data_IF_630424048085
#
_entry.id   IF_630424048085
#
_cell.length_a   1.000
_cell.length_b   1.000
_cell.length_c   1.000
_cell.angle_alpha   90.00
_cell.angle_beta   90.00
_cell.angle_gamma   90.00
#
_symmetry.space_group_name_H-M   'P 1'
#
loop_
_entity.id
_entity.type
_entity.pdbx_description
1 polymer ?
#
# COMPACT_ATOMS: atom_id res chain seq x y z
N UNK A 1 -6.07 -12.48 -2.00
CA UNK A 1 -6.12 -12.08 -0.98
C UNK A 1 -6.23 -10.29 -0.49
N UNK A 2 -6.62 -9.98 0.46
CA UNK A 2 -7.21 -8.30 0.64
C UNK A 2 -6.19 -8.01 1.78
N UNK A 3 -5.70 -6.63 0.88
CA UNK A 3 -4.45 -5.84 1.69
C UNK A 3 -4.90 -4.23 1.19
N UNK A 4 -3.87 -3.43 2.29
CA UNK A 4 -4.28 -1.92 2.07
C UNK A 4 -2.69 -1.14 2.30
N UNK A 5 -3.10 0.10 1.05
CA UNK A 5 -1.97 0.86 1.25
C UNK A 5 -2.77 2.24 1.64
N UNK A 6 -1.59 3.04 1.79
CA UNK A 6 -2.32 4.27 2.28
C UNK A 6 -1.35 5.32 1.47
N UNK A 7 -1.92 6.44 1.34
CA UNK A 7 -0.94 7.56 0.21
C UNK A 7 -2.49 8.94 0.02
N UNK A 8 -2.17 9.72 -0.41
CA UNK A 8 -2.45 10.81 -0.74
C UNK A 8 -3.70 10.81 -1.42
N UNK A 9 -4.38 11.84 -1.23
CA UNK A 9 -5.60 11.86 -2.39
C UNK A 9 -5.29 12.23 -3.92
N UNK A 10 -4.11 12.61 -3.91
CA UNK A 10 -3.74 13.01 -5.11
C UNK A 10 -3.25 11.65 -5.93
N UNK A 11 -2.68 11.19 -4.96
CA UNK A 11 -2.19 9.89 -5.39
C UNK A 11 -2.95 8.62 -5.42
N UNK A 12 -3.79 8.88 -4.86
CA UNK A 12 -5.04 7.36 -5.42
C UNK A 12 -5.35 7.32 -6.48
N UNK A 13 -5.87 9.26 -6.64
CA UNK A 13 -6.79 9.23 -7.62
C UNK A 13 -5.34 8.41 -9.42
N UNK A 14 -4.29 9.28 -9.36
CA UNK A 14 -3.09 8.62 -9.89
C UNK A 14 -3.06 6.75 -9.95
N UNK A 15 -3.04 6.50 -8.91
CA UNK A 15 -3.15 4.78 -8.92
C UNK A 15 -4.01 4.02 -9.34
N UNK A 16 -5.12 4.43 -9.22
CA UNK A 16 -6.62 4.20 -9.31
C UNK A 16 -6.86 4.49 -10.73
N UNK A 17 -6.22 5.12 -11.75
CA UNK A 17 -5.96 5.92 -13.31
C UNK A 17 -4.48 4.73 -13.80
N UNK A 18 -3.95 4.91 -12.96
CA UNK A 18 -2.54 4.05 -14.04
C UNK A 18 -1.48 2.80 -13.26
N UNK A 19 -2.08 2.36 -12.22
CA UNK A 19 -1.58 1.64 -11.15
C UNK A 19 -0.38 2.25 -10.42
N UNK A 20 -0.05 1.34 -9.45
CA UNK A 20 1.03 1.82 -8.45
C UNK A 20 2.32 1.73 -9.27
N UNK A 21 3.34 2.81 -9.01
CA UNK A 21 4.76 3.04 -9.41
C UNK A 21 5.64 2.68 -7.83
N UNK A 22 6.58 1.91 -8.37
CA UNK A 22 7.71 1.90 -7.13
C UNK A 22 7.74 3.16 -6.50
N UNK A 23 7.60 3.06 -5.26
CA UNK A 23 8.49 4.31 -4.50
C UNK A 23 10.01 3.80 -3.35
N UNK A 24 10.87 4.42 -3.68
CA UNK A 24 12.20 4.76 -2.58
C UNK A 24 12.04 5.25 -1.52
N UNK A 25 12.21 4.84 -0.43
CA UNK A 25 11.57 5.03 1.25
C UNK A 25 12.23 4.10 2.03
N UNK A 26 12.62 4.89 2.89
CA UNK A 26 12.84 3.93 4.62
C UNK A 26 11.70 3.47 5.30
N UNK A 27 10.84 4.01 4.88
CA UNK A 27 9.33 3.00 5.51
C UNK A 27 9.46 3.02 7.24
N UNK A 28 10.58 3.89 7.75
CA UNK A 28 10.08 3.49 9.17
C UNK A 28 11.56 2.83 10.01
N UNK A 29 12.76 2.72 8.43
CA UNK A 29 14.38 1.88 9.22
C UNK A 29 14.90 2.90 8.39
N UNK A 30 16.71 2.23 8.69
CA UNK A 30 17.51 2.82 8.26
C UNK A 30 18.01 2.61 6.56
N UNK A 31 16.99 1.58 6.81
CA UNK A 31 17.05 0.97 4.24
C UNK A 31 15.77 1.34 3.95
N UNK A 32 16.99 1.30 2.56
CA UNK A 32 15.82 2.12 1.50
C UNK A 32 15.44 1.07 0.77
N UNK A 33 14.03 1.06 0.98
CA UNK A 33 13.14 -0.18 0.16
C UNK A 33 12.48 0.51 -1.04
N UNK A 34 12.46 -0.22 -1.94
CA UNK A 34 11.67 0.04 -3.26
C UNK A 34 10.46 -1.07 -3.83
N UNK A 35 9.42 -0.42 -3.73
CA UNK A 35 8.52 -1.07 -3.73
C UNK A 35 7.07 -0.61 -3.31
N UNK A 36 5.84 -1.17 -3.36
CA UNK A 36 4.73 -0.82 -2.96
C UNK A 36 4.65 -1.33 -1.74
N UNK A 37 3.88 -0.06 -0.79
CA UNK A 37 4.05 -0.79 0.60
C UNK A 37 2.60 -1.41 1.31
N UNK A 38 2.37 -2.47 1.22
CA UNK A 38 0.72 -3.15 1.63
C UNK A 38 0.79 -3.48 2.99
N UNK A 39 -0.39 -3.15 3.66
CA UNK A 39 -0.49 -3.82 5.42
C UNK A 39 -1.88 -4.84 5.29
N UNK A 40 -1.55 -5.60 5.83
CA UNK A 40 -2.59 -6.81 6.24
C UNK A 40 -4.03 -6.32 7.24
N UNK A 41 -3.89 -4.70 7.43
CA UNK A 41 -4.87 -4.25 7.48
C UNK A 41 -5.10 -2.45 7.55
N UNK A 42 -6.15 -2.10 7.37
CA UNK A 42 -6.32 -0.83 7.89
C UNK A 42 -5.24 -0.25 8.51
N UNK A 43 -4.24 0.37 8.44
CA UNK A 43 -3.83 1.22 9.21
C UNK A 43 -3.68 2.30 9.18
N UNK A 44 -4.49 2.74 9.94
CA UNK A 44 -4.99 4.61 10.41
C UNK A 44 -3.76 5.15 11.50
N UNK A 45 -3.34 6.48 10.45
CA UNK A 45 -2.56 6.75 11.01
C UNK A 45 -3.33 8.51 11.25
N UNK A 46 -3.70 9.07 12.73
CA UNK A 46 -4.46 10.09 12.74
C UNK A 46 -3.19 11.87 11.91
N UNK A 47 -3.57 11.33 10.34
CA UNK A 47 -2.78 12.44 9.88
C UNK A 47 -4.14 12.51 8.79
N UNK A 48 -4.46 13.78 8.84
CA UNK A 48 -4.49 15.02 7.95
C UNK A 48 -4.34 14.54 6.21
N UNK A 49 -5.04 14.21 5.32
CA UNK A 49 -4.93 13.86 3.99
C UNK A 49 -4.43 12.71 3.97
N UNK A 50 -4.63 11.60 4.32
CA UNK A 50 -4.58 10.17 4.06
C UNK A 50 -5.86 9.55 3.89
N UNK A 51 -5.38 9.43 2.56
CA UNK A 51 -6.37 7.78 1.63
C UNK A 51 -6.07 6.57 1.35
N UNK A 52 -6.91 5.83 1.92
CA UNK A 52 -6.57 4.15 1.84
C UNK A 52 -7.13 3.65 1.37
N UNK A 53 -6.54 2.68 0.19
CA UNK A 53 -7.04 1.95 -0.64
C UNK A 53 -6.80 0.67 -0.42
N UNK A 54 -7.81 -0.22 -0.60
CA UNK A 54 -8.20 -1.95 -0.59
C UNK A 54 -7.89 -2.38 -1.51
N UNK A 55 -6.42 -3.29 -1.42
CA UNK A 55 -5.89 -3.50 -2.76
C UNK A 55 -6.05 -5.20 -2.49
N UNK A 56 -7.39 -5.61 -3.63
CA UNK A 56 -7.60 -6.86 -3.76
C UNK A 56 -6.34 -7.88 -4.92
N UNK A 57 -5.50 -8.99 -4.38
CA UNK A 57 -4.80 -9.45 -5.24
C UNK A 57 -5.56 -10.80 -4.96
N UNK A 58 -5.03 -11.02 -6.79
CA UNK A 58 -5.43 -12.92 -6.95
C UNK A 58 -4.03 -13.38 -6.82
N UNK A 59 -3.75 -12.85 -5.28
CA UNK A 59 -2.38 -14.00 -5.15
C UNK A 59 -2.68 -14.48 -3.73
N UNK A 60 -1.98 -15.37 -4.00
CA UNK A 60 -1.99 -16.05 -1.60
C UNK A 60 -1.04 -15.15 -1.10
N UNK A 61 -0.89 -15.87 0.00
CA UNK A 61 -0.16 -15.51 0.77
C UNK A 61 1.24 -15.95 0.84
N UNK A 62 1.41 -17.13 0.00
CA UNK A 62 2.81 -18.11 0.09
C UNK A 62 3.64 -17.35 -0.97
N UNK A 63 2.95 -16.74 -2.02
CA UNK A 63 3.64 -15.89 -3.07
C UNK A 63 4.18 -14.72 -2.35
N UNK A 64 3.90 -13.94 -1.85
CA UNK A 64 3.67 -12.64 -1.10
C UNK A 64 5.14 -12.67 0.03
N UNK A 65 5.36 -13.92 0.42
CA UNK A 65 5.87 -14.57 1.45
C UNK A 65 7.65 -13.96 1.79
N UNK A 66 8.06 -13.58 0.05
CA UNK A 66 9.29 -13.68 -0.09
C UNK A 66 9.50 -11.60 0.36
N UNK A 67 8.07 -11.36 -0.06
CA UNK A 67 8.26 -9.00 -0.16
C UNK A 67 7.67 -9.26 1.68
N UNK A 68 7.73 -10.08 2.60
CA UNK A 68 7.25 -9.45 3.62
C UNK A 68 8.49 -9.10 4.88
N UNK A 69 8.24 -7.97 5.34
CA UNK A 69 9.10 -7.15 5.95
C UNK A 69 8.35 -7.32 7.49
N UNK A 70 9.77 -8.90 7.98
CA UNK A 70 9.20 -8.64 9.30
C UNK A 70 9.39 -7.79 9.96
N UNK A 71 8.67 -7.15 10.61
CA UNK A 71 8.74 -5.91 11.96
C UNK A 71 8.10 -6.13 13.39
N UNK A 72 9.50 -6.56 14.17
CA UNK A 72 8.72 -7.08 15.73
C UNK A 72 7.60 -5.86 16.41
N UNK A 73 7.09 -6.16 16.86
CA UNK A 73 6.30 -5.34 17.48
C UNK A 73 4.99 -4.70 17.15
N UNK A 74 4.41 -5.14 15.42
CA UNK A 74 3.43 -4.55 15.06
C UNK A 74 2.26 -5.47 15.12
N UNK A 75 1.29 -5.34 15.72
CA UNK A 75 -0.11 -6.19 15.28
C UNK A 75 -0.88 -6.56 13.77
N UNK A 76 0.09 -6.22 12.96
CA UNK A 76 0.25 -6.01 11.48
C UNK A 76 1.40 -6.49 10.79
N UNK A 77 0.74 -7.13 9.44
CA UNK A 77 2.18 -7.68 9.01
C UNK A 77 2.25 -6.37 7.80
N UNK A 78 3.56 -6.19 6.82
CA UNK A 78 3.71 -5.77 6.29
C UNK A 78 4.56 -5.96 5.03
N UNK A 79 4.34 -6.02 3.82
CA UNK A 79 4.89 -6.52 2.58
C UNK A 79 5.47 -4.98 1.65
N UNK A 80 6.57 -5.25 1.25
CA UNK A 80 7.11 -4.49 -0.26
C UNK A 80 7.20 -5.58 -1.29
N UNK A 81 5.84 -5.29 -2.01
CA UNK A 81 5.70 -5.65 -3.06
C UNK A 81 6.26 -4.98 -4.71
N UNK A 82 7.22 -5.32 -5.48
CA UNK A 82 7.21 -4.77 -6.57
C UNK A 82 5.80 -4.23 -7.72
N UNK A 83 5.69 -2.69 -7.89
CA UNK A 83 4.99 -2.40 -8.61
C UNK A 83 4.22 -3.48 -9.50
N UNK A 84 4.82 -4.02 -10.57
CA UNK A 84 4.71 -4.51 -11.60
C UNK A 84 3.70 -5.98 -11.13
N UNK A 85 4.19 -6.58 -10.01
CA UNK A 85 3.95 -7.67 -9.54
C UNK A 85 2.26 -7.44 -9.03
N UNK A 86 2.29 -6.45 -8.67
CA UNK A 86 0.72 -6.13 -7.72
C UNK A 86 -0.29 -5.56 -8.46
N UNK A 87 0.48 -4.66 -10.58
CA UNK A 87 -0.50 -4.10 -10.87
C UNK A 87 -1.02 -5.08 -12.19
N UNK A 88 -0.12 -6.40 -12.02
CA UNK A 88 -1.00 -7.34 -13.11
C UNK A 88 -1.95 -8.07 -12.33
N UNK A 89 -2.13 -8.13 -10.95
CA UNK A 89 -3.10 -9.03 -9.82
C UNK A 89 -4.20 -8.20 -9.08
N UNK A 90 -4.39 -6.81 -9.28
CA UNK A 90 -4.61 -6.59 -8.64
C UNK A 90 -6.29 -5.36 -8.68
N UNK A 91 -6.90 -5.43 -7.77
CA UNK A 91 -8.75 -5.05 -8.00
C UNK A 91 -8.45 -3.97 -6.93
N UNK A 92 -8.63 -2.64 -7.43
CA UNK A 92 -8.32 -1.57 -6.04
C UNK A 92 -9.76 -0.83 -5.29
N UNK A 93 -9.53 -0.40 -4.52
CA UNK A 93 -11.49 0.52 -3.96
C UNK A 93 -10.62 1.39 -2.88
N UNK A 94 -10.86 2.67 -3.28
CA UNK A 94 -10.95 3.57 -2.22
C UNK A 94 -12.01 3.24 -1.10
N UNK A 95 -11.48 3.01 0.45
CA UNK A 95 -12.37 2.84 1.44
C UNK A 95 -12.50 3.32 1.96
N UNK A 96 -11.77 5.03 2.27
CA UNK A 96 -11.49 6.00 3.47
C UNK A 96 -10.57 7.10 2.45
N UNK A 97 -11.05 8.58 2.52
CA UNK A 97 -10.21 9.22 2.18
C UNK A 97 -10.31 10.61 2.65
N UNK A 98 -8.99 11.51 2.51
CA UNK A 98 -9.02 12.58 3.24
C UNK A 98 -9.27 13.52 1.74
N UNK A 99 -10.26 15.08 2.31
CA UNK A 99 -10.59 15.47 1.50
C UNK A 99 -9.59 16.06 0.20
N UNK A 100 -10.06 16.27 -0.62
CA UNK A 100 -8.94 16.71 -1.82
C UNK A 100 -9.71 18.19 -1.78
N UNK A 101 -9.20 19.01 -0.73
CA UNK A 101 -8.86 20.76 -1.45
C UNK A 101 -8.83 20.99 -3.07
N UNK A 102 -10.40 21.29 -3.28
CA UNK A 102 -10.79 21.75 -4.35
C UNK A 102 -9.86 22.70 -4.88
N UNK A 103 -8.84 23.18 -5.49
CA UNK A 103 -8.21 24.44 -6.07
C UNK A 103 -9.83 24.69 -7.15
#
# INVERSE_FOLDING_TARGET
MKLFHRTTAKNAKAILAKGFTDATGSFGTTDRYTGVLLTSQPVDIDTIDITLIEVELDLDEDALAAYERPEKGKSYREWLVPAVLVNAHMNLRIIAGGKVDSE
#
